data_IF_136250418294
#
_entry.id   IF_136250418294
#
_cell.length_a   1.000
_cell.length_b   1.000
_cell.length_c   1.000
_cell.angle_alpha   90.00
_cell.angle_beta   90.00
_cell.angle_gamma   90.00
#
_symmetry.space_group_name_H-M   'P 1'
#
loop_
_entity.id
_entity.type
_entity.pdbx_description
1 polymer ?
#
# COMPACT_ATOMS: atom_id res chain seq x y z
N UNK A 1 1.99 69.98 30.26
CA UNK A 1 1.27 69.22 29.67
C UNK A 1 2.11 68.72 28.27
N UNK A 2 1.82 66.83 28.73
CA UNK A 2 2.76 66.20 27.80
C UNK A 2 2.08 66.06 26.64
N UNK A 3 3.15 66.08 25.11
CA UNK A 3 2.92 65.40 24.00
C UNK A 3 2.62 64.33 23.55
N UNK A 4 1.89 63.22 23.27
CA UNK A 4 1.75 62.00 23.08
C UNK A 4 1.84 61.93 21.66
N UNK A 5 2.55 61.79 20.92
CA UNK A 5 2.59 61.21 19.39
C UNK A 5 1.52 60.06 19.34
N UNK A 6 0.57 60.21 18.00
CA UNK A 6 -0.50 59.24 17.51
C UNK A 6 0.17 58.46 16.75
N UNK A 7 0.13 57.06 16.90
CA UNK A 7 0.17 55.97 16.41
C UNK A 7 -0.51 55.24 15.18
N UNK A 8 0.07 55.68 14.49
CA UNK A 8 -0.98 55.60 13.03
C UNK A 8 -1.10 53.70 12.93
N UNK A 9 -1.28 52.97 12.92
CA UNK A 9 -2.10 51.50 12.87
C UNK A 9 -2.60 50.88 11.58
N UNK A 10 -1.42 50.64 10.53
CA UNK A 10 -1.32 50.16 9.22
C UNK A 10 -2.11 48.41 9.25
N UNK A 11 -3.24 48.96 8.97
CA UNK A 11 -4.14 47.07 9.34
C UNK A 11 -3.54 46.39 7.70
N UNK A 12 -2.60 45.36 7.68
CA UNK A 12 -2.51 45.26 6.84
C UNK A 12 -3.61 43.90 5.95
N UNK A 13 -4.07 44.28 4.74
CA UNK A 13 -5.06 43.45 4.13
C UNK A 13 -4.14 42.60 3.57
N UNK A 14 -4.53 40.92 4.16
CA UNK A 14 -4.43 39.71 3.78
C UNK A 14 -4.79 39.69 2.78
N UNK A 15 -3.98 39.48 1.50
CA UNK A 15 -4.54 39.27 0.40
C UNK A 15 -4.77 38.12 0.49
N UNK A 16 -6.10 37.50 -0.06
CA UNK A 16 -6.54 36.30 -0.32
C UNK A 16 -5.10 35.31 -1.30
N UNK A 17 -4.91 34.20 -0.68
CA UNK A 17 -4.44 33.14 -0.81
C UNK A 17 -4.45 33.15 -2.31
N UNK A 18 -3.51 33.63 -3.64
CA UNK A 18 -3.63 33.01 -4.74
C UNK A 18 -3.56 31.23 -5.00
N UNK A 19 -4.76 30.93 -5.44
CA UNK A 19 -5.09 29.69 -5.97
C UNK A 19 -3.77 29.66 -6.45
N UNK A 20 -3.10 27.97 -6.41
CA UNK A 20 -2.13 27.41 -6.79
C UNK A 20 -2.31 27.24 -8.38
N UNK A 21 -1.85 27.87 -9.59
CA UNK A 21 -2.53 27.02 -10.73
C UNK A 21 -2.84 25.95 -11.03
N UNK A 22 -4.18 24.80 -11.33
CA UNK A 22 -4.05 23.88 -12.01
C UNK A 22 -3.50 23.58 -12.10
N UNK A 23 -2.61 22.44 -11.76
CA UNK A 23 -1.54 21.34 -12.72
C UNK A 23 -2.49 20.84 -13.73
N UNK A 24 -1.85 21.07 -14.82
CA UNK A 24 -2.10 20.68 -16.15
C UNK A 24 -2.69 19.09 -15.98
N UNK A 25 -3.69 19.04 -16.50
CA UNK A 25 -4.31 17.58 -15.87
C UNK A 25 -4.52 16.82 -17.55
N UNK A 26 -3.62 15.79 -17.88
CA UNK A 26 -4.47 15.12 -19.10
C UNK A 26 -5.27 13.96 -18.87
N UNK A 27 -6.59 14.35 -20.02
CA UNK A 27 -7.52 13.13 -19.87
C UNK A 27 -6.76 11.29 -20.79
N UNK A 28 -6.72 10.69 -19.88
CA UNK A 28 -6.64 9.06 -20.87
C UNK A 28 -7.46 8.99 -21.31
N UNK A 29 -7.78 8.72 -22.31
CA UNK A 29 -8.55 7.67 -23.14
C UNK A 29 -8.99 6.35 -22.60
N UNK A 30 -9.90 5.59 -22.88
CA UNK A 30 -9.92 4.33 -22.04
C UNK A 30 -9.34 3.34 -23.38
N UNK A 31 -8.02 3.59 -22.86
CA UNK A 31 -6.85 2.59 -23.89
C UNK A 31 -5.61 2.15 -23.22
N UNK A 32 -5.11 0.81 -23.06
CA UNK A 32 -4.48 0.71 -22.62
C UNK A 32 -2.58 1.41 -23.00
N UNK A 33 -2.76 1.13 -24.14
CA UNK A 33 -1.71 1.87 -25.22
C UNK A 33 -1.66 3.60 -24.73
N UNK A 34 -2.99 4.01 -24.71
CA UNK A 34 -2.63 5.50 -24.64
C UNK A 34 -2.76 6.10 -23.05
N UNK A 35 -3.03 4.83 -21.93
CA UNK A 35 -2.69 5.20 -20.38
C UNK A 35 -0.85 4.93 -20.29
N UNK A 36 -0.17 3.92 -20.92
CA UNK A 36 1.17 3.78 -20.90
C UNK A 36 2.10 4.86 -21.87
N UNK A 37 1.26 5.22 -22.96
CA UNK A 37 1.89 6.41 -23.54
C UNK A 37 1.82 8.20 -22.87
N UNK A 38 0.89 8.13 -22.17
CA UNK A 38 0.55 9.05 -21.22
C UNK A 38 1.37 8.88 -19.70
N UNK A 39 1.50 8.15 -19.53
CA UNK A 39 2.76 7.19 -18.34
C UNK A 39 4.55 8.09 -18.74
N UNK A 40 4.24 7.59 -19.67
CA UNK A 40 6.04 7.71 -20.42
C UNK A 40 6.24 9.23 -20.45
N UNK A 41 4.87 10.01 -21.00
CA UNK A 41 5.46 11.43 -21.61
C UNK A 41 5.19 12.41 -20.63
N UNK A 42 6.43 12.96 -20.35
CA UNK A 42 7.01 14.27 -19.54
C UNK A 42 6.38 15.35 -19.81
N UNK A 43 5.54 15.18 -21.29
CA UNK A 43 4.52 16.62 -21.96
C UNK A 43 3.15 16.17 -21.69
N UNK A 44 2.92 15.18 -20.99
CA UNK A 44 1.18 14.97 -20.55
C UNK A 44 1.15 15.53 -18.74
N UNK A 45 2.39 16.34 -18.94
CA UNK A 45 2.17 16.95 -16.93
C UNK A 45 1.90 16.12 -16.05
N UNK A 46 1.96 16.89 -15.07
CA UNK A 46 1.98 15.63 -13.50
C UNK A 46 0.93 14.87 -13.24
N UNK A 47 -0.57 14.90 -13.57
CA UNK A 47 -1.64 14.77 -13.38
C UNK A 47 -2.77 13.77 -14.39
N UNK A 48 -2.91 12.74 -14.17
CA UNK A 48 -3.24 12.15 -15.63
C UNK A 48 -4.91 11.87 -15.00
N UNK A 49 -5.82 11.84 -15.48
CA UNK A 49 -7.19 11.73 -15.11
C UNK A 49 -7.59 10.66 -16.16
N UNK A 50 -7.92 9.18 -15.80
CA UNK A 50 -8.49 8.28 -16.39
C UNK A 50 -10.00 8.19 -16.47
N UNK A 51 -9.89 7.40 -17.96
CA UNK A 51 -11.82 7.68 -18.14
C UNK A 51 -12.74 6.82 -17.09
N UNK A 52 -13.29 7.39 -16.79
CA UNK A 52 -14.65 6.69 -15.59
C UNK A 52 -14.66 5.35 -15.89
N UNK A 53 -14.44 4.79 -14.78
CA UNK A 53 -14.96 2.99 -14.97
C UNK A 53 -14.28 2.29 -16.00
N UNK A 54 -13.00 2.63 -16.87
CA UNK A 54 -12.81 2.17 -17.52
C UNK A 54 -11.90 0.89 -17.40
N UNK A 55 -11.85 0.23 -18.30
CA UNK A 55 -11.08 -1.16 -17.87
C UNK A 55 -9.83 -1.23 -18.87
N UNK A 56 -8.31 -0.60 -18.81
CA UNK A 56 -7.52 -0.75 -18.85
C UNK A 56 -6.47 -2.33 -19.05
N UNK A 57 -6.39 -2.70 -20.08
CA UNK A 57 -5.94 -4.11 -20.24
C UNK A 57 -4.75 -3.98 -20.74
N UNK A 58 -3.78 -4.13 -19.56
CA UNK A 58 -2.17 -4.17 -19.78
C UNK A 58 -1.46 -5.42 -20.13
N UNK A 59 -0.30 -5.57 -21.43
CA UNK A 59 0.10 -6.36 -21.90
C UNK A 59 1.35 -6.78 -21.88
N UNK A 60 2.22 -5.38 -20.56
CA UNK A 60 2.86 -5.54 -19.70
C UNK A 60 2.77 -4.38 -18.60
N UNK A 61 3.60 -4.17 -17.69
CA UNK A 61 3.74 -3.83 -16.35
C UNK A 61 3.91 -1.97 -16.64
N UNK A 62 2.89 -1.24 -15.92
CA UNK A 62 3.03 -0.27 -16.23
C UNK A 62 4.31 0.87 -15.30
N UNK A 63 4.94 1.44 -16.26
CA UNK A 63 6.74 1.73 -15.20
C UNK A 63 6.28 3.28 -15.58
N UNK A 64 6.37 3.50 -13.90
CA UNK A 64 6.34 5.22 -13.32
C UNK A 64 7.69 5.41 -13.22
N UNK A 65 8.19 6.15 -14.00
CA UNK A 65 9.88 6.63 -14.14
C UNK A 65 9.17 8.59 -13.42
N UNK A 66 8.95 8.69 -13.52
CA UNK A 66 8.62 10.14 -13.23
C UNK A 66 7.39 10.36 -12.18
N UNK A 67 7.37 11.47 -11.33
CA UNK A 67 6.41 11.56 -10.34
C UNK A 67 5.30 11.83 -11.44
N UNK A 68 4.42 11.56 -10.58
CA UNK A 68 2.59 10.91 -10.90
C UNK A 68 1.98 11.64 -10.16
N UNK A 69 0.53 11.91 -10.11
CA UNK A 69 -0.71 11.83 -9.81
C UNK A 69 -1.90 10.97 -10.86
N UNK A 70 -2.57 9.85 -10.08
CA UNK A 70 -3.17 9.20 -11.43
C UNK A 70 -4.58 9.23 -10.74
N UNK A 71 -5.69 10.05 -11.43
CA UNK A 71 -7.16 10.10 -10.68
C UNK A 71 -8.01 8.90 -11.62
N UNK A 72 -8.20 8.09 -10.53
CA UNK A 72 -8.59 6.33 -11.48
C UNK A 72 -9.75 6.24 -11.94
N UNK A 73 -10.80 7.59 -11.07
CA UNK A 73 -12.23 7.45 -11.45
C UNK A 73 -13.06 6.16 -11.36
N UNK A 74 -12.78 5.33 -10.67
CA UNK A 74 -13.09 4.14 -10.13
C UNK A 74 -12.75 2.93 -11.81
N UNK A 75 -11.56 3.18 -12.60
CA UNK A 75 -10.65 3.01 -13.55
C UNK A 75 -10.26 1.12 -12.70
N UNK A 76 -10.03 0.35 -13.74
CA UNK A 76 -9.18 -1.13 -13.00
C UNK A 76 -8.25 -0.80 -14.12
N UNK A 77 -6.79 -1.41 -13.47
CA UNK A 77 -6.08 -1.71 -14.40
C UNK A 77 -5.51 -3.03 -14.10
N UNK A 78 -5.89 -3.91 -15.23
CA UNK A 78 -5.74 -5.69 -15.46
C UNK A 78 -4.50 -5.72 -16.61
N UNK A 79 -3.86 -7.16 -16.31
CA UNK A 79 -2.91 -8.07 -16.70
C UNK A 79 -3.71 -8.50 -17.55
N UNK A 80 -3.47 -8.58 -19.32
CA UNK A 80 -4.17 -9.22 -20.74
C UNK A 80 -3.82 -10.91 -20.00
N UNK A 81 -4.82 -12.26 -19.61
CA UNK A 81 -4.89 -13.59 -19.45
C UNK A 81 -3.96 -13.52 -20.91
N UNK A 82 -3.83 -12.97 -21.94
CA UNK A 82 -3.06 -13.54 -23.17
C UNK A 82 -1.45 -13.94 -22.98
N UNK A 83 -0.88 -12.22 -22.47
CA UNK A 83 0.17 -12.16 -21.78
C UNK A 83 0.54 -12.92 -20.85
N UNK A 84 1.98 -13.19 -20.72
CA UNK A 84 2.94 -13.83 -19.79
C UNK A 84 3.10 -13.30 -18.43
N UNK A 85 3.08 -13.50 -17.55
CA UNK A 85 3.15 -12.97 -16.02
C UNK A 85 4.32 -11.57 -16.07
N UNK A 86 3.31 -10.68 -15.56
CA UNK A 86 4.14 -9.66 -14.91
C UNK A 86 3.16 -8.87 -13.81
N UNK A 87 3.51 -7.93 -13.28
CA UNK A 87 3.30 -7.61 -12.44
C UNK A 87 2.09 -6.13 -12.90
N UNK A 88 0.94 -5.58 -12.50
CA UNK A 88 0.38 -4.30 -13.08
C UNK A 88 1.56 -2.99 -13.06
N UNK A 89 1.85 -2.55 -11.96
CA UNK A 89 2.51 -1.00 -11.57
C UNK A 89 4.00 -1.22 -11.27
N UNK A 90 5.03 -0.66 -11.56
CA UNK A 90 6.11 -0.64 -11.58
C UNK A 90 6.35 0.60 -11.28
N UNK A 91 6.78 1.55 -9.83
CA UNK A 91 6.82 2.42 -9.22
C UNK A 91 8.58 2.49 -8.66
N UNK A 92 9.01 3.75 -9.94
CA UNK A 92 10.46 4.37 -9.59
C UNK A 92 10.52 5.47 -9.22
N UNK A 93 9.16 6.14 -9.04
CA UNK A 93 9.55 7.77 -8.96
C UNK A 93 7.82 8.10 -7.90
N UNK A 94 7.99 9.30 -7.43
CA UNK A 94 6.55 9.32 -6.48
C UNK A 94 5.55 9.13 -7.28
N UNK A 95 4.28 8.33 -6.83
CA UNK A 95 3.21 7.85 -7.50
C UNK A 95 1.75 7.88 -6.85
N UNK A 96 0.67 8.66 -6.60
CA UNK A 96 0.21 9.25 -6.44
C UNK A 96 -1.53 8.69 -7.11
N UNK A 97 -2.03 7.35 -6.58
CA UNK A 97 -3.03 7.48 -7.43
C UNK A 97 -4.60 6.97 -6.44
N UNK A 98 -5.99 7.60 -6.92
CA UNK A 98 -6.86 7.23 -6.14
C UNK A 98 -8.29 7.12 -7.01
N UNK A 99 -8.81 6.15 -6.66
CA UNK A 99 -10.06 5.37 -7.03
C UNK A 99 -9.92 4.55 -7.67
N UNK A 100 -9.04 3.71 -7.63
CA UNK A 100 -8.12 3.02 -9.00
C UNK A 100 -8.75 1.10 -8.41
N UNK A 101 -8.45 -0.01 -9.53
CA UNK A 101 -8.30 -1.38 -8.25
C UNK A 101 -7.45 -1.78 -9.73
N UNK A 102 -6.85 -2.04 -8.95
CA UNK A 102 -5.28 -3.17 -9.31
C UNK A 102 -5.49 -4.60 -9.34
N UNK A 103 -5.60 -5.37 -10.19
CA UNK A 103 -5.87 -6.44 -10.34
C UNK A 103 -5.08 -7.60 -11.64
N UNK A 104 -5.65 -8.64 -11.25
CA UNK A 104 -4.73 -10.05 -12.11
C UNK A 104 -3.43 -10.04 -11.98
N UNK A 105 -2.63 -9.20 -11.32
CA UNK A 105 -1.14 -9.22 -12.01
C UNK A 105 -1.00 -10.34 -11.30
N UNK A 106 0.51 -10.76 -12.42
CA UNK A 106 1.09 -12.15 -12.02
C UNK A 106 2.53 -11.93 -11.74
N UNK A 107 3.66 -11.92 -10.86
CA UNK A 107 4.78 -11.65 -10.66
C UNK A 107 5.43 -12.69 -10.15
N UNK A 108 5.00 -14.45 -10.86
CA UNK A 108 5.38 -15.58 -10.35
C UNK A 108 6.60 -16.10 -11.15
N UNK A 109 7.10 -15.65 -12.32
CA UNK A 109 8.15 -16.04 -12.85
C UNK A 109 9.29 -14.75 -13.51
N UNK A 110 9.13 -13.78 -12.60
CA UNK A 110 10.05 -12.50 -12.91
C UNK A 110 10.62 -12.37 -11.74
N UNK A 111 12.07 -12.95 -11.81
CA UNK A 111 12.62 -12.64 -10.75
C UNK A 111 12.40 -12.34 -9.33
N UNK A 112 13.03 -11.75 -8.40
CA UNK A 112 12.87 -11.20 -7.02
C UNK A 112 12.26 -10.03 -7.22
N UNK A 113 10.76 -10.00 -8.24
CA UNK A 113 9.88 -8.83 -8.14
C UNK A 113 9.12 -9.12 -6.86
N UNK A 114 8.89 -7.54 -6.26
CA UNK A 114 8.22 -7.35 -5.46
C UNK A 114 6.75 -7.11 -5.80
N UNK A 115 6.00 -7.05 -5.78
CA UNK A 115 3.98 -7.35 -5.77
C UNK A 115 3.49 -7.62 -6.93
N UNK A 116 2.79 -9.01 -7.17
CA UNK A 116 2.03 -9.21 -8.43
C UNK A 116 1.33 -7.84 -8.75
N UNK A 117 0.74 -7.39 -7.72
CA UNK A 117 -0.28 -5.56 -8.38
C UNK A 117 0.54 -4.80 -8.56
N UNK A 118 1.25 -3.98 -7.28
CA UNK A 118 2.23 -3.34 -7.45
C UNK A 118 3.82 -3.50 -7.13
N UNK A 119 4.71 -3.21 -7.77
CA UNK A 119 5.97 -3.39 -6.95
C UNK A 119 6.23 -1.76 -6.97
N UNK A 120 6.91 -1.55 -5.84
CA UNK A 120 7.67 -0.23 -5.06
C UNK A 120 9.32 -0.62 -5.12
N UNK A 121 9.94 0.04 -6.08
CA UNK A 121 11.01 -0.37 -6.11
C UNK A 121 12.05 0.66 -5.95
N UNK A 122 11.72 2.35 -6.13
CA UNK A 122 12.22 3.50 -5.46
C UNK A 122 10.84 4.72 -5.65
N UNK A 123 11.12 5.26 -4.13
CA UNK A 123 10.35 6.56 -4.61
C UNK A 123 8.97 5.74 -3.25
N UNK A 124 8.10 7.30 -3.50
CA UNK A 124 6.93 6.96 -2.38
C UNK A 124 5.39 6.42 -3.81
N UNK A 125 5.11 5.46 -2.74
CA UNK A 125 3.53 4.97 -3.39
C UNK A 125 2.43 5.45 -2.26
N UNK A 126 1.84 6.50 -3.04
CA UNK A 126 0.29 6.83 -2.52
C UNK A 126 -0.65 6.36 -2.90
N UNK A 127 -1.71 5.59 -2.28
CA UNK A 127 -2.68 4.73 -2.39
C UNK A 127 -4.40 5.39 -1.74
N UNK A 128 -5.21 6.66 -2.25
CA UNK A 128 -6.09 6.93 -1.36
C UNK A 128 -7.79 5.69 -2.37
N UNK A 129 -8.50 5.23 -1.26
CA UNK A 129 -9.75 4.89 -2.07
C UNK A 129 -9.83 3.60 -2.69
N UNK A 130 -8.82 3.17 -3.04
CA UNK A 130 -8.27 1.94 -3.64
C UNK A 130 -8.18 0.59 -3.50
N UNK A 131 -8.18 -0.23 -4.56
CA UNK A 131 -8.17 -1.75 -4.36
C UNK A 131 -7.21 -2.25 -5.07
N UNK A 132 -6.62 -3.42 -4.47
CA UNK A 132 -5.53 -3.88 -5.02
C UNK A 132 -5.63 -5.79 -4.71
N UNK A 133 -6.48 -6.14 -5.69
CA UNK A 133 -6.89 -7.29 -5.44
C UNK A 133 -6.57 -8.91 -6.46
N UNK A 134 -6.64 -9.65 -5.97
CA UNK A 134 -6.69 -11.09 -7.25
C UNK A 134 -5.82 -10.99 -8.13
N UNK A 135 -4.57 -10.39 -6.99
CA UNK A 135 -3.40 -10.52 -7.89
C UNK A 135 -2.10 -11.32 -7.36
N UNK A 136 -1.29 -12.62 -7.13
CA UNK A 136 -0.01 -13.43 -7.64
C UNK A 136 1.44 -13.09 -7.20
N UNK A 137 2.44 -13.23 -6.65
CA UNK A 137 4.31 -12.82 -7.08
C UNK A 137 4.10 -13.95 -5.93
N UNK A 138 5.96 -14.17 -6.35
CA UNK A 138 6.70 -15.17 -5.66
C UNK A 138 6.97 -14.28 -4.30
N UNK A 139 7.14 -13.22 -4.26
CA UNK A 139 7.19 -11.68 -3.35
C UNK A 139 6.26 -10.74 -3.12
N UNK A 140 5.20 -10.82 -2.28
CA UNK A 140 4.00 -10.37 -1.97
C UNK A 140 3.30 -10.45 -3.86
N UNK A 141 1.92 -10.95 -3.08
CA UNK A 141 0.73 -10.81 -3.97
C UNK A 141 0.28 -9.54 -4.57
N UNK A 142 0.14 -8.63 -3.21
CA UNK A 142 -0.21 -7.38 -3.65
C UNK A 142 0.61 -6.41 -4.27
N UNK A 143 1.05 -5.69 -2.41
CA UNK A 143 1.51 -4.76 -2.77
C UNK A 143 3.12 -5.04 -2.37
N UNK A 144 4.14 -4.63 -2.78
CA UNK A 144 5.79 -4.88 -2.68
C UNK A 144 6.70 -3.67 -2.29
N UNK A 145 7.24 -3.42 -1.40
CA UNK A 145 8.54 -2.25 -1.50
C UNK A 145 9.37 -2.43 -1.12
N UNK A 146 10.56 -2.06 -1.64
CA UNK A 146 11.90 -2.30 -1.59
C UNK A 146 12.74 -1.52 -0.02
N UNK A 147 14.00 -1.72 0.54
CA UNK A 147 14.33 -0.71 1.50
C UNK A 147 14.38 0.36 0.70
N UNK A 148 14.12 1.50 1.71
CA UNK A 148 13.91 3.05 1.38
C UNK A 148 13.24 3.16 1.05
N UNK A 149 11.94 2.26 0.59
CA UNK A 149 10.80 2.84 -0.33
C UNK A 149 9.54 3.30 0.64
N UNK A 150 8.50 3.78 0.41
CA UNK A 150 7.26 4.19 1.06
C UNK A 150 6.39 4.09 0.34
N UNK A 151 5.28 2.97 1.77
CA UNK A 151 4.22 3.18 1.07
C UNK A 151 2.75 3.66 2.01
N UNK A 152 1.73 4.30 1.19
CA UNK A 152 0.91 4.86 1.98
C UNK A 152 -0.09 4.31 1.56
N UNK A 153 -1.12 3.38 2.61
CA UNK A 153 -2.33 3.22 2.10
C UNK A 153 -3.48 4.34 3.22
N UNK A 154 -4.31 4.86 2.25
CA UNK A 154 -5.40 5.72 3.18
C UNK A 154 -6.72 4.78 2.44
N UNK A 155 -8.29 4.36 3.01
CA UNK A 155 -9.37 3.92 2.67
C UNK A 155 -9.19 3.08 1.65
N UNK A 156 -7.89 1.97 1.89
CA UNK A 156 -7.57 1.35 0.80
C UNK A 156 -7.89 -0.03 1.12
N UNK A 157 -8.23 -0.90 0.16
CA UNK A 157 -8.42 -2.23 0.02
C UNK A 157 -7.63 -3.20 -0.19
N UNK A 158 -6.47 -4.19 0.23
CA UNK A 158 -5.77 -5.31 -0.19
C UNK A 158 -6.71 -6.32 0.43
N UNK A 159 -7.07 -7.04 -1.23
CA UNK A 159 -7.47 -8.41 -0.70
C UNK A 159 -7.55 -9.61 -1.92
N UNK A 160 -7.17 -10.88 -1.30
CA UNK A 160 -7.71 -12.19 -2.19
C UNK A 160 -6.47 -12.29 -3.17
N UNK A 161 -5.20 -11.49 -2.47
CA UNK A 161 -3.91 -11.88 -2.76
C UNK A 161 -3.13 -12.93 -2.56
N UNK A 162 -2.41 -13.82 -3.67
CA UNK A 162 -1.32 -15.01 -2.74
C UNK A 162 0.21 -14.76 -3.12
N UNK A 163 0.95 -15.29 -1.85
CA UNK A 163 2.16 -14.81 -2.35
C UNK A 163 2.51 -16.45 -2.37
N UNK A 164 3.93 -17.04 -2.93
CA UNK A 164 4.18 -18.16 -2.68
C UNK A 164 5.24 -18.15 -1.66
N UNK A 165 6.02 -16.97 -1.12
CA UNK A 165 6.59 -17.37 -0.51
C UNK A 165 6.42 -15.83 0.67
N UNK A 166 6.36 -14.82 0.95
CA UNK A 166 5.85 -13.91 2.09
C UNK A 166 4.76 -13.20 1.72
N UNK A 167 3.72 -12.26 2.40
CA UNK A 167 3.32 -11.51 2.33
C UNK A 167 2.62 -11.32 1.28
N UNK A 168 1.42 -12.14 1.61
CA UNK A 168 0.18 -12.29 0.84
C UNK A 168 -0.39 -11.01 -0.05
N UNK A 169 -0.86 -10.28 1.01
CA UNK A 169 -1.24 -8.86 0.86
C UNK A 169 -0.23 -7.95 0.63
N UNK A 170 0.16 -7.80 1.79
CA UNK A 170 1.78 -6.64 1.76
C UNK A 170 3.24 -7.14 2.05
N UNK A 171 4.13 -6.96 1.18
CA UNK A 171 5.64 -6.47 1.72
C UNK A 171 6.26 -5.57 1.82
N UNK A 172 6.67 -5.43 2.81
CA UNK A 172 7.87 -4.05 2.87
C UNK A 172 9.11 -4.38 3.48
N UNK A 173 9.79 -3.98 2.94
CA UNK A 173 11.59 -4.05 3.75
C UNK A 173 11.92 -2.28 3.76
N UNK A 174 10.65 -1.29 3.67
CA UNK A 174 11.11 0.23 3.55
C UNK A 174 10.02 0.47 4.46
N UNK A 175 8.94 1.54 4.61
CA UNK A 175 7.95 2.10 5.95
C UNK A 175 6.72 1.75 5.20
N UNK A 176 5.61 1.39 5.63
CA UNK A 176 4.16 1.10 5.14
C UNK A 176 3.39 2.32 6.35
N UNK A 177 2.35 2.64 5.66
CA UNK A 177 1.73 3.25 6.72
C UNK A 177 0.26 2.71 6.08
N UNK A 178 -0.40 2.33 6.81
CA UNK A 178 -1.66 2.18 6.85
C UNK A 178 -2.87 3.05 7.69
N UNK A 179 -3.74 3.76 6.96
CA UNK A 179 -4.90 4.62 7.36
C UNK A 179 -6.28 4.04 7.43
N UNK A 180 -6.86 3.48 7.60
CA UNK A 180 -8.59 3.76 7.89
C UNK A 180 -8.31 2.34 6.44
N UNK A 181 -7.32 1.49 6.29
CA UNK A 181 -7.45 0.59 5.65
C UNK A 181 -8.09 -1.01 5.81
N UNK A 182 -7.99 -1.96 4.53
CA UNK A 182 -8.14 -3.14 5.37
C UNK A 182 -7.30 -4.10 4.37
N UNK A 183 -6.57 -4.87 5.25
CA UNK A 183 -6.12 -5.79 4.20
C UNK A 183 -6.46 -7.37 4.99
N UNK A 184 -7.46 -8.17 3.89
CA UNK A 184 -8.25 -8.72 4.02
C UNK A 184 -8.09 -10.02 3.30
N UNK A 185 -8.00 -11.46 3.49
CA UNK A 185 -8.55 -12.69 2.56
C UNK A 185 -7.07 -12.96 2.05
N UNK A 186 -5.97 -12.04 1.59
CA UNK A 186 -4.87 -12.01 1.55
C UNK A 186 -3.98 -13.74 2.03
N UNK A 187 -3.37 -14.49 1.06
CA UNK A 187 -2.51 -15.72 1.65
C UNK A 187 -0.79 -16.14 1.45
N UNK A 188 -0.17 -16.40 2.07
CA UNK A 188 1.25 -16.73 1.40
C UNK A 188 1.33 -18.34 2.30
N UNK A 189 2.64 -19.31 1.45
CA UNK A 189 2.59 -20.10 1.69
C UNK A 189 3.78 -20.04 2.88
N UNK A 190 4.29 -19.31 2.78
CA UNK A 190 5.41 -18.76 3.67
C UNK A 190 5.02 -18.07 5.13
N UNK A 191 5.34 -16.76 5.09
CA UNK A 191 4.70 -15.77 6.54
C UNK A 191 4.23 -14.78 6.14
N UNK A 192 3.47 -14.45 7.18
CA UNK A 192 2.82 -13.01 6.84
C UNK A 192 1.42 -13.36 5.39
N UNK A 193 0.62 -13.37 6.13
CA UNK A 193 -1.00 -13.86 4.89
C UNK A 193 -1.18 -12.63 4.64
N UNK A 194 -1.55 -11.44 5.28
CA UNK A 194 -2.16 -10.30 5.09
C UNK A 194 -0.62 -9.39 4.89
N UNK A 195 0.39 -9.56 5.67
CA UNK A 195 1.36 -8.43 5.39
C UNK A 195 2.46 -8.82 6.46
N UNK A 196 4.07 -9.05 5.52
CA UNK A 196 5.30 -9.08 6.09
C UNK A 196 6.02 -8.25 5.76
N UNK A 197 6.89 -8.07 6.78
CA UNK A 197 7.98 -6.93 6.88
C UNK A 197 9.21 -6.56 7.32
N UNK A 198 10.55 -7.13 6.39
CA UNK A 198 11.32 -5.91 7.49
C UNK A 198 12.01 -4.49 7.74
N UNK A 199 10.83 -3.56 7.34
CA UNK A 199 10.88 -2.63 7.97
C UNK A 199 10.32 -2.02 8.89
N UNK A 200 9.79 -0.45 8.64
CA UNK A 200 9.22 -0.01 9.58
C UNK A 200 7.10 0.07 9.22
N UNK A 201 6.20 -0.37 9.70
CA UNK A 201 4.78 -0.48 9.65
C UNK A 201 4.22 0.17 10.68
N UNK A 202 3.40 1.59 10.16
CA UNK A 202 2.27 1.65 11.22
C UNK A 202 0.81 1.57 10.62
N UNK A 203 0.43 0.92 11.75
CA UNK A 203 -1.68 1.06 11.02
C UNK A 203 -2.34 1.21 12.11
N UNK A 204 -3.31 2.47 11.70
CA UNK A 204 -3.96 2.95 12.07
C UNK A 204 -5.61 2.94 12.10
N UNK A 205 -6.02 3.13 12.79
CA UNK A 205 -7.64 2.67 12.29
C UNK A 205 -8.23 1.46 11.24
N UNK A 206 -7.22 0.39 11.31
CA UNK A 206 -7.50 -0.02 10.10
C UNK A 206 -7.81 -1.88 10.68
N UNK A 207 -8.08 -2.80 9.42
CA UNK A 207 -8.07 -4.12 10.05
C UNK A 207 -7.54 -5.14 9.50
N UNK A 208 -7.02 -6.23 9.81
CA UNK A 208 -5.59 -7.12 9.55
C UNK A 208 -6.47 -8.45 9.95
N UNK A 209 -7.92 -9.09 8.40
CA UNK A 209 -8.69 -10.20 9.03
C UNK A 209 -8.66 -10.96 8.21
N UNK A 210 -8.88 -12.63 8.27
CA UNK A 210 -9.28 -13.00 7.63
C UNK A 210 -8.11 -13.65 6.44
N UNK A 211 -7.04 -13.35 6.48
CA UNK A 211 -5.67 -13.19 6.19
C UNK A 211 -5.12 -14.97 6.40
N UNK A 212 -4.10 -15.74 5.22
CA UNK A 212 -3.94 -17.36 5.88
C UNK A 212 -1.80 -17.00 5.58
N UNK A 213 -1.02 -18.22 6.43
CA UNK A 213 0.08 -18.18 6.18
C UNK A 213 0.60 -19.94 6.93
N UNK A 214 1.71 -20.00 6.32
CA UNK A 214 2.41 -21.45 7.20
C UNK A 214 2.65 -20.58 8.76
N UNK A 215 2.80 -19.32 8.32
CA UNK A 215 2.97 -18.55 9.56
C UNK A 215 2.78 -17.34 9.64
N UNK A 216 2.09 -16.54 11.25
CA UNK A 216 1.69 -15.43 11.22
C UNK A 216 0.56 -14.49 9.98
N UNK A 217 -0.24 -15.30 10.02
CA UNK A 217 -1.48 -15.43 9.13
C UNK A 217 -1.96 -13.97 8.86
N UNK A 218 -2.04 -13.28 9.67
CA UNK A 218 -2.35 -11.47 9.71
C UNK A 218 -1.06 -10.97 9.62
N UNK A 219 0.06 -10.73 10.16
CA UNK A 219 1.27 -10.11 9.88
C UNK A 219 2.33 -10.74 10.74
N UNK A 220 3.15 -10.64 9.84
CA UNK A 220 4.87 -11.14 10.41
C UNK A 220 6.02 -10.00 10.40
N UNK A 221 6.59 -9.62 11.37
CA UNK A 221 7.41 -8.88 11.56
C UNK A 221 8.82 -9.33 11.66
N UNK A 222 9.42 -9.55 10.59
CA UNK A 222 10.82 -10.60 10.24
C UNK A 222 12.26 -10.00 10.69
N UNK A 223 11.96 -8.86 10.03
CA UNK A 223 12.99 -8.05 9.74
C UNK A 223 13.25 -6.98 11.24
N UNK A 224 14.79 -5.97 10.88
CA UNK A 224 14.98 -5.86 12.19
C UNK A 224 13.70 -4.25 12.34
N UNK A 225 12.71 -4.17 11.89
CA UNK A 225 11.96 -2.76 11.28
C UNK A 225 11.20 -3.17 12.96
N UNK A 226 10.23 -2.56 12.90
CA UNK A 226 9.34 -2.16 13.90
C UNK A 226 7.87 -1.99 13.73
N UNK A 227 6.65 -2.43 14.18
CA UNK A 227 5.51 -1.72 13.61
C UNK A 227 4.49 -1.72 15.10
N UNK A 228 3.76 -0.74 14.66
CA UNK A 228 2.99 0.13 15.85
C UNK A 228 1.65 0.15 15.24
N UNK A 229 0.91 -0.62 15.98
CA UNK A 229 -0.66 -0.94 15.97
C UNK A 229 -1.66 0.01 16.43
N UNK A 230 -2.51 1.52 16.18
CA UNK A 230 -3.51 1.95 16.98
C UNK A 230 -4.64 1.54 16.35
N UNK A 231 -5.60 1.49 17.52
CA UNK A 231 -7.21 1.33 16.90
C UNK A 231 -7.18 0.33 15.93
N UNK A 232 -6.59 -0.84 16.15
CA UNK A 232 -6.37 -1.33 15.06
C UNK A 232 -7.04 -3.28 15.29
N UNK A 233 -7.71 -4.16 14.54
CA UNK A 233 -8.17 -4.80 14.51
C UNK A 233 -6.97 -6.04 13.78
N UNK A 234 -6.67 -7.14 14.89
CA UNK A 234 -6.00 -8.35 13.89
C UNK A 234 -6.78 -9.78 14.46
N UNK A 235 -7.38 -10.18 13.52
CA UNK A 235 -8.72 -11.20 13.99
C UNK A 235 -8.79 -11.93 12.64
N UNK A 236 -9.44 -13.46 13.17
CA UNK A 236 -9.21 -13.99 11.92
C UNK A 236 -8.72 -15.12 11.22
N UNK A 237 -7.41 -14.25 11.49
CA UNK A 237 -6.26 -14.86 11.29
C UNK A 237 -5.95 -16.69 11.07
N UNK A 238 -5.49 -16.99 10.14
CA UNK A 238 -5.11 -18.33 10.28
C UNK A 238 -3.64 -18.95 9.98
N UNK A 239 -3.20 -19.79 10.77
CA UNK A 239 -2.25 -19.99 10.28
C UNK A 239 -1.55 -21.56 9.92
N UNK A 240 -0.61 -22.55 9.15
CA UNK A 240 -0.33 -23.57 9.58
C UNK A 240 0.50 -23.88 11.04
N UNK A 241 1.37 -23.30 11.10
CA UNK A 241 2.32 -23.53 12.31
C UNK A 241 1.82 -21.72 13.03
N UNK A 242 1.86 -22.46 14.89
CA UNK A 242 1.60 -20.58 15.16
C UNK A 242 2.49 -19.48 15.07
N UNK A 243 1.96 -18.56 15.42
CA UNK A 243 0.93 -17.93 15.24
C UNK A 243 0.01 -17.52 14.33
N UNK A 244 -1.52 -17.44 14.58
CA UNK A 244 -2.06 -17.18 13.23
C UNK A 244 -2.06 -15.50 12.98
N UNK A 245 -2.15 -15.03 14.30
CA UNK A 245 -2.62 -13.35 14.13
C UNK A 245 -0.93 -12.74 13.87
N UNK A 246 -0.31 -12.73 14.91
CA UNK A 246 0.99 -11.95 14.84
C UNK A 246 2.06 -12.25 14.99
N UNK A 247 3.06 -12.50 13.87
CA UNK A 247 4.40 -13.36 14.52
C UNK A 247 5.20 -12.20 14.02
N UNK A 248 5.99 -11.99 15.44
CA UNK A 248 7.04 -11.32 15.95
C UNK A 248 8.51 -12.01 16.37
N UNK A 249 9.29 -12.21 15.16
CA UNK A 249 10.29 -12.55 15.37
C UNK A 249 11.77 -12.13 15.80
N UNK A 250 11.47 -10.20 15.92
CA UNK A 250 11.93 -8.88 16.28
C UNK A 250 11.61 -9.37 17.85
N UNK A 251 12.51 -8.09 18.55
CA UNK A 251 12.38 -8.07 20.37
C UNK A 251 11.07 -7.69 20.37
N UNK A 252 10.85 -7.86 21.68
CA UNK A 252 9.39 -7.41 22.86
C UNK A 252 8.80 -5.91 22.85
N UNK A 253 9.56 -5.35 21.98
CA UNK A 253 9.39 -3.68 21.98
C UNK A 253 9.14 -3.64 19.99
N UNK A 254 9.68 -4.40 19.49
CA UNK A 254 9.55 -4.65 17.77
C UNK A 254 8.04 -4.15 16.74
N UNK A 255 6.97 -4.99 17.77
CA UNK A 255 5.64 -4.98 17.31
C UNK A 255 5.16 -4.04 18.83
N UNK A 256 4.55 -3.00 18.86
CA UNK A 256 3.32 -2.29 20.01
C UNK A 256 2.32 -2.14 19.18
N UNK A 257 1.21 -2.42 21.03
CA UNK A 257 -0.09 -2.40 20.37
C UNK A 257 -0.89 -1.27 21.60
N UNK A 258 -1.61 -0.05 20.44
CA UNK A 258 -2.35 1.16 21.37
C UNK A 258 -4.06 0.89 21.10
N UNK A 259 -4.75 0.77 21.77
CA UNK A 259 -5.68 0.65 21.42
C UNK A 259 -6.11 -0.36 20.72
N UNK A 260 -5.53 -1.36 20.10
CA UNK A 260 -5.75 -2.60 19.14
C UNK A 260 -6.21 -3.56 20.18
N UNK A 261 -6.39 -4.85 18.97
CA UNK A 261 -7.24 -6.21 19.41
C UNK A 261 -6.55 -7.09 18.63
N UNK A 262 -5.74 -8.00 19.15
CA UNK A 262 -5.45 -8.93 18.58
C UNK A 262 -6.04 -10.36 18.70
N UNK A 263 -7.22 -11.30 18.39
CA UNK A 263 -7.90 -11.99 19.00
C UNK A 263 -8.55 -13.13 17.75
N UNK A 264 -9.17 -14.45 17.85
CA UNK A 264 -9.69 -14.78 17.24
C UNK A 264 -8.86 -15.67 16.09
N UNK A 265 -7.74 -15.02 16.25
CA UNK A 265 -6.50 -15.98 15.07
C UNK A 265 -6.23 -17.43 15.65
N UNK A 266 -6.00 -18.59 14.44
CA UNK A 266 -5.51 -20.06 14.66
C UNK A 266 -4.21 -20.41 14.21
N UNK A 267 -3.65 -20.83 14.74
CA UNK A 267 -3.67 -21.68 16.24
C UNK A 267 -3.74 -21.08 17.39
N UNK A 268 -3.01 -19.50 17.70
CA UNK A 268 -3.00 -18.60 18.73
C UNK A 268 -2.49 -17.29 18.04
N UNK A 269 -2.94 -16.02 18.67
CA UNK A 269 -2.71 -14.57 18.45
C UNK A 269 -1.62 -14.25 18.64
N UNK A 270 -0.39 -14.30 19.23
CA UNK A 270 1.00 -13.83 18.64
C UNK A 270 1.99 -14.73 19.49
N UNK A 271 3.21 -14.40 19.05
CA UNK A 271 4.36 -15.48 18.95
C UNK A 271 5.61 -15.12 17.88
N UNK A 272 6.83 -15.60 18.12
CA UNK A 272 7.23 -16.55 19.15
C UNK A 272 7.75 -15.14 20.61
N UNK A 273 7.84 -14.29 20.44
CA UNK A 273 7.98 -13.29 20.95
C UNK A 273 7.09 -12.57 21.90
N UNK A 274 7.18 -12.49 23.25
CA UNK A 274 5.80 -11.48 23.57
C UNK A 274 5.50 -10.29 23.24
N UNK A 275 4.33 -10.06 22.65
CA UNK A 275 3.96 -8.82 21.93
C UNK A 275 2.93 -8.24 23.25
N UNK A 276 3.59 -6.82 23.67
CA UNK A 276 2.37 -6.49 25.19
C UNK A 276 1.02 -6.30 25.00
N UNK A 277 0.04 -6.46 25.26
CA UNK A 277 -1.20 -6.43 24.95
C UNK A 277 -1.85 -7.56 24.37
N UNK A 278 -0.97 -8.31 23.87
CA UNK A 278 -1.52 -9.41 23.10
C UNK A 278 -1.80 -10.65 23.90
N UNK A 279 -3.10 -11.09 23.76
CA UNK A 279 -3.29 -12.49 24.37
C UNK A 279 -3.50 -13.76 23.65
N UNK A 280 -3.08 -15.13 24.17
CA UNK A 280 -3.15 -16.17 23.22
C UNK A 280 -4.33 -16.68 23.76
#
# INVERSE_FOLDING_TARGET
>A
MNDVPAISVVVAGTAPAAASPASAQTTVPCSATALVAAVADPGAGPVLELTPGCRYVLTSSLQVNRPLTIHGNNARLTRDNGSGPFGIVKVHADLTMDRITITNGDATTSGPDFGGGIGVESGTLTLDRSTVRDNQGNYSGGLGGLTGTTIHLTQTMVSDNHAFNNGGGVVTDGTLTLWRSRVVNNSADGKGGGIASDGNVSVDDSNINANSAGVGGGFANIGPGTATLTDTNVNDNRATNAPGGIDNEGGSTSVTLTRSRVNGNTPTNCAPTVVVGCRN
#
